data_IF_411836446083
#
_entry.id   IF_411836446083
#
_cell.length_a   1.000
_cell.length_b   1.000
_cell.length_c   1.000
_cell.angle_alpha   90.00
_cell.angle_beta   90.00
_cell.angle_gamma   90.00
#
_symmetry.space_group_name_H-M   'P 1'
#
loop_
_entity.id
_entity.type
_entity.pdbx_description
1 polymer ?
#
# COMPACT_ATOMS: atom_id res chain seq x y z
N UNK A 1 -28.83 -11.51 21.78
CA UNK A 1 -28.49 -11.79 20.06
C UNK A 1 -27.95 -11.17 19.53
N UNK A 2 -26.58 -10.95 19.74
CA UNK A 2 -25.19 -9.49 18.58
C UNK A 2 -26.04 -10.49 17.27
N UNK A 3 -26.84 -9.87 16.43
CA UNK A 3 -26.93 -10.21 15.10
C UNK A 3 -26.28 -10.18 14.06
N UNK A 4 -25.71 -11.33 13.78
CA UNK A 4 -24.38 -11.68 12.47
C UNK A 4 -24.53 -10.41 11.29
N UNK A 5 -23.66 -9.45 11.05
CA UNK A 5 -23.42 -8.83 10.15
C UNK A 5 -22.95 -9.67 8.95
N UNK A 6 -23.43 -9.20 7.51
CA UNK A 6 -22.98 -9.99 6.41
C UNK A 6 -22.42 -8.55 6.06
N UNK A 7 -21.36 -8.62 4.79
CA UNK A 7 -20.71 -7.34 4.34
C UNK A 7 -20.23 -7.92 3.13
N UNK A 8 -20.50 -7.63 2.32
CA UNK A 8 -19.82 -8.03 0.86
C UNK A 8 -18.66 -7.10 0.31
N UNK A 9 -17.76 -7.37 0.20
CA UNK A 9 -16.60 -6.76 -0.53
C UNK A 9 -16.79 -6.73 -2.05
N UNK A 10 -16.86 -6.22 -2.94
CA UNK A 10 -16.75 -6.03 -4.48
C UNK A 10 -15.16 -5.30 -5.20
N UNK A 11 -14.26 -6.14 -5.85
CA UNK A 11 -13.07 -5.68 -6.47
C UNK A 11 -12.66 -6.21 -7.64
N UNK A 12 -11.73 -6.37 -8.54
CA UNK A 12 -11.81 -6.23 -9.79
C UNK A 12 -11.35 -8.15 -10.03
N UNK A 13 -10.14 -8.32 -9.23
CA UNK A 13 -9.81 -9.73 -9.22
C UNK A 13 -9.13 -9.70 -7.74
N UNK A 14 -8.53 -11.16 -7.54
CA UNK A 14 -7.78 -11.66 -6.62
C UNK A 14 -6.43 -11.61 -6.44
N UNK A 15 -5.61 -11.02 -7.26
CA UNK A 15 -4.34 -11.18 -7.85
C UNK A 15 -3.18 -10.92 -6.81
N UNK A 16 -2.50 -10.17 -6.49
CA UNK A 16 -1.52 -9.65 -6.09
C UNK A 16 -1.81 -7.81 -5.72
N UNK A 17 -1.01 -7.01 -4.45
CA UNK A 17 -1.18 -5.93 -4.50
C UNK A 17 -1.88 -5.00 -3.00
N UNK A 18 -1.90 -4.12 -2.42
CA UNK A 18 -2.50 -3.17 -1.61
C UNK A 18 -3.80 -3.55 -1.41
N UNK A 19 -4.37 -3.45 -2.70
CA UNK A 19 -5.97 -3.70 -2.98
C UNK A 19 -6.16 -4.69 -2.06
N UNK A 20 -5.87 -5.85 -2.77
CA UNK A 20 -6.03 -7.89 -2.33
C UNK A 20 -5.97 -7.65 -0.80
N UNK A 21 -5.05 -7.42 -0.72
CA UNK A 21 -4.25 -7.20 1.12
C UNK A 21 -4.97 -6.90 1.72
N UNK A 22 -5.73 -5.40 1.45
CA UNK A 22 -6.82 -4.86 2.59
C UNK A 22 -8.05 -5.12 2.21
N UNK A 23 -8.78 -6.23 1.38
CA UNK A 23 -9.44 -6.51 1.29
C UNK A 23 -9.37 -8.34 2.17
N UNK A 24 -8.71 -8.75 2.36
CA UNK A 24 -8.39 -10.21 3.22
C UNK A 24 -8.19 -10.06 4.14
N UNK A 25 -7.22 -8.63 4.95
CA UNK A 25 -7.57 -7.84 6.32
C UNK A 25 -8.45 -7.36 7.01
N UNK A 26 -9.39 -6.95 5.81
CA UNK A 26 -11.00 -6.62 6.27
C UNK A 26 -11.90 -7.99 6.42
N UNK A 27 -11.76 -8.76 5.99
CA UNK A 27 -12.30 -10.44 5.97
C UNK A 27 -12.16 -10.62 6.95
N UNK A 28 -10.88 -10.79 7.33
CA UNK A 28 -10.18 -11.06 8.93
C UNK A 28 -11.15 -10.47 9.80
N UNK A 29 -10.85 -8.89 9.80
CA UNK A 29 -11.20 -8.60 10.72
C UNK A 29 -12.81 -8.68 11.38
N UNK A 30 -13.93 -8.74 10.06
CA UNK A 30 -15.15 -9.28 9.77
C UNK A 30 -15.67 -10.70 10.77
N UNK A 31 -14.59 -11.55 10.17
CA UNK A 31 -14.96 -13.14 10.86
C UNK A 31 -14.22 -13.00 12.10
N UNK A 32 -13.66 -12.28 12.74
CA UNK A 32 -12.93 -12.21 14.35
C UNK A 32 -13.85 -11.91 14.72
N UNK A 33 -14.73 -10.84 14.38
CA UNK A 33 -15.64 -9.98 14.99
C UNK A 33 -17.23 -10.87 15.18
N UNK A 34 -17.19 -11.90 14.45
CA UNK A 34 -18.49 -12.67 14.69
C UNK A 34 -19.28 -12.17 13.29
N UNK A 35 -18.68 -11.58 12.39
CA UNK A 35 -19.59 -11.52 11.28
C UNK A 35 -19.45 -12.22 9.62
N UNK A 36 -19.92 -12.21 9.16
CA UNK A 36 -20.20 -13.40 7.64
C UNK A 36 -19.40 -12.45 6.61
N UNK A 37 -18.10 -12.58 5.87
CA UNK A 37 -16.99 -11.93 5.17
C UNK A 37 -17.18 -12.21 3.78
N UNK A 38 -17.93 -11.95 2.98
CA UNK A 38 -18.51 -12.04 1.78
C UNK A 38 -17.23 -11.33 0.61
N UNK A 39 -16.48 -11.58 -0.25
CA UNK A 39 -15.97 -11.09 -1.72
C UNK A 39 -16.41 -11.85 -2.70
N UNK A 40 -16.74 -10.94 -3.65
CA UNK A 40 -16.87 -11.13 -5.16
C UNK A 40 -16.12 -10.49 -6.06
N UNK A 41 -15.21 -10.95 -7.03
CA UNK A 41 -14.36 -10.96 -8.02
C UNK A 41 -14.08 -11.82 -9.03
N UNK A 42 -13.13 -11.89 -9.97
CA UNK A 42 -13.40 -12.53 -11.30
C UNK A 42 -11.84 -13.47 -10.50
N UNK A 43 -11.50 -13.64 -9.56
CA UNK A 43 -10.74 -14.69 -8.85
C UNK A 43 -9.25 -13.82 -8.57
N UNK A 44 -8.70 -15.07 -8.53
CA UNK A 44 -7.21 -14.45 -8.32
C UNK A 44 -6.60 -15.69 -7.34
N UNK A 45 -5.12 -15.17 -7.25
CA UNK A 45 -4.45 -16.11 -5.99
C UNK A 45 -4.85 -16.11 -4.86
N UNK A 46 -5.34 -14.88 -4.83
CA UNK A 46 -5.43 -14.04 -3.23
C UNK A 46 -6.62 -15.28 -2.41
N UNK A 47 -7.89 -15.57 -3.54
CA UNK A 47 -8.77 -16.39 -2.93
C UNK A 47 -8.51 -17.13 -1.68
N UNK A 48 -7.63 -17.90 -2.24
CA UNK A 48 -7.02 -19.24 -1.33
C UNK A 48 -6.67 -19.06 0.25
N UNK A 49 -5.96 -17.81 0.42
CA UNK A 49 -5.72 -17.22 1.62
C UNK A 49 -7.21 -16.50 2.30
N UNK A 50 -8.00 -15.64 1.67
CA UNK A 50 -9.51 -15.16 1.93
C UNK A 50 -10.27 -16.33 2.81
N UNK A 51 -10.27 -17.60 1.64
CA UNK A 51 -11.27 -18.67 2.48
C UNK A 51 -10.16 -18.97 3.87
N UNK A 52 -9.12 -19.09 3.88
CA UNK A 52 -8.27 -19.86 4.70
C UNK A 52 -8.43 -18.68 6.42
N UNK A 53 -9.11 -17.52 5.61
CA UNK A 53 -9.77 -16.66 6.99
C UNK A 53 -10.53 -16.73 7.30
N UNK A 54 -11.57 -17.40 6.69
CA UNK A 54 -13.32 -18.04 6.71
C UNK A 54 -13.93 -16.99 6.62
N UNK A 55 -13.75 -16.16 4.91
CA UNK A 55 -14.29 -16.02 4.02
C UNK A 55 -14.76 -16.29 3.04
N UNK A 56 -15.83 -16.22 2.33
CA UNK A 56 -16.91 -16.60 0.86
C UNK A 56 -16.61 -16.09 -0.01
N UNK A 57 -16.17 -16.54 -1.17
CA UNK A 57 -15.52 -16.03 -2.20
C UNK A 57 -16.96 -16.26 -3.34
N UNK A 58 -17.41 -15.43 -4.19
CA UNK A 58 -18.19 -15.18 -5.49
C UNK A 58 -17.33 -14.82 -6.83
N UNK A 59 -17.55 -15.67 -7.63
CA UNK A 59 -16.91 -15.06 -9.26
C UNK A 59 -17.44 -14.38 -9.92
N UNK A 60 -17.76 -13.17 -9.89
CA UNK A 60 -18.08 -12.13 -10.78
C UNK A 60 -17.19 -11.41 -12.12
N UNK A 61 -17.84 -10.82 -12.77
CA UNK A 61 -17.08 -9.99 -13.51
C UNK A 61 -16.57 -8.90 -13.32
N UNK A 62 -16.64 -8.44 -12.58
CA UNK A 62 -15.94 -7.14 -11.61
C UNK A 62 -15.19 -6.40 -12.45
N UNK A 63 -14.28 -6.56 -12.91
CA UNK A 63 -13.28 -6.17 -13.80
C UNK A 63 -13.85 -5.50 -14.72
N UNK A 64 -14.87 -5.52 -15.82
CA UNK A 64 -15.20 -5.46 -16.71
C UNK A 64 -15.88 -3.95 -16.79
N UNK A 65 -15.50 -3.30 -17.78
CA UNK A 65 -15.90 -1.87 -18.32
C UNK A 65 -17.04 -1.57 -19.33
N UNK A 66 -17.14 -3.06 -19.37
CA UNK A 66 -18.54 -2.87 -20.74
C UNK A 66 -19.60 -2.62 -20.23
N UNK A 67 -20.94 -1.63 -20.36
CA UNK A 67 -22.09 -1.44 -19.76
C UNK A 67 -22.75 -2.48 -19.59
N UNK A 68 -22.98 -3.52 -20.75
CA UNK A 68 -23.58 -4.64 -20.43
C UNK A 68 -23.24 -5.37 -19.39
N UNK A 69 -22.35 -5.62 -19.47
CA UNK A 69 -21.49 -6.76 -18.06
C UNK A 69 -21.88 -6.00 -16.77
N UNK A 70 -21.69 -4.75 -17.00
CA UNK A 70 -21.81 -3.98 -15.88
C UNK A 70 -23.46 -3.98 -15.17
N UNK A 71 -24.28 -3.73 -16.34
CA UNK A 71 -25.54 -3.76 -16.09
C UNK A 71 -26.28 -5.39 -15.23
N UNK A 72 -25.56 -6.14 -15.93
CA UNK A 72 -25.86 -7.60 -15.49
C UNK A 72 -25.09 -7.86 -13.97
N UNK A 73 -23.98 -7.54 -13.73
CA UNK A 73 -23.57 -7.21 -12.44
C UNK A 73 -24.50 -6.54 -11.51
N UNK A 74 -25.36 -5.65 -11.79
CA UNK A 74 -26.25 -5.01 -10.81
C UNK A 74 -27.09 -5.94 -10.40
N UNK A 75 -27.87 -6.78 -11.29
CA UNK A 75 -28.73 -7.97 -10.98
C UNK A 75 -28.08 -8.72 -10.03
N UNK A 76 -26.85 -9.40 -10.47
CA UNK A 76 -26.23 -10.36 -10.00
C UNK A 76 -25.68 -10.13 -8.16
N UNK A 77 -25.19 -8.97 -8.48
CA UNK A 77 -25.29 -8.30 -6.92
C UNK A 77 -26.60 -8.48 -5.84
N UNK A 78 -27.36 -7.53 -6.71
CA UNK A 78 -29.12 -7.67 -6.07
C UNK A 78 -29.65 -8.85 -5.33
N UNK A 79 -29.21 -9.75 -6.13
CA UNK A 79 -29.51 -11.42 -6.13
C UNK A 79 -28.76 -11.96 -4.94
N UNK A 80 -27.21 -11.58 -4.75
CA UNK A 80 -26.09 -11.71 -3.25
C UNK A 80 -26.85 -11.50 -2.14
N UNK A 81 -27.10 -9.96 -2.38
CA UNK A 81 -27.70 -9.33 -1.66
C UNK A 81 -28.95 -9.99 -1.02
N UNK A 82 -30.12 -10.52 -1.82
CA UNK A 82 -31.10 -11.04 -0.90
C UNK A 82 -31.02 -12.26 -0.33
N UNK A 83 -30.23 -13.25 -1.24
CA UNK A 83 -29.78 -14.64 -1.15
C UNK A 83 -29.01 -14.90 -0.04
N UNK A 84 -28.08 -13.91 0.22
CA UNK A 84 -27.03 -13.67 1.50
C UNK A 84 -27.41 -12.92 2.66
N UNK A 85 -28.88 -12.20 2.37
CA UNK A 85 -29.11 -10.76 3.70
C UNK A 85 -27.97 -10.18 3.58
N UNK A 86 -27.46 -9.62 2.73
CA UNK A 86 -25.86 -8.74 3.10
C UNK A 86 -26.65 -7.20 3.69
N UNK A 87 -26.07 -7.15 4.60
CA UNK A 87 -26.36 -5.74 4.91
C UNK A 87 -25.90 -4.47 4.69
N UNK A 88 -24.12 -4.66 4.01
CA UNK A 88 -23.59 -3.44 3.73
C UNK A 88 -22.59 -4.18 2.64
N UNK A 89 -22.80 -3.22 1.26
CA UNK A 89 -21.67 -3.18 0.06
C UNK A 89 -20.59 -2.52 0.86
N UNK A 90 -18.94 -2.84 0.34
CA UNK A 90 -17.77 -2.28 0.21
C UNK A 90 -16.99 -2.29 -0.91
N UNK A 91 -17.27 -1.58 -1.48
CA UNK A 91 -16.49 -1.23 -3.32
C UNK A 91 -15.21 -0.74 -2.86
N UNK A 92 -14.07 -1.55 -3.84
CA UNK A 92 -12.65 -1.25 -3.58
C UNK A 92 -11.94 -0.78 -4.48
N UNK A 93 -12.73 -0.96 -5.76
CA UNK A 93 -12.30 0.01 -7.18
C UNK A 93 -13.39 0.02 -8.03
N UNK A 94 -13.18 1.31 -8.53
CA UNK A 94 -14.08 2.07 -9.67
C UNK A 94 -14.73 1.54 -10.34
N UNK A 95 -14.44 0.26 -11.14
CA UNK A 95 -15.35 -0.72 -11.54
C UNK A 95 -16.57 -1.27 -11.34
N UNK A 96 -15.95 -1.97 -10.32
CA UNK A 96 -17.43 -2.82 -9.02
C UNK A 96 -17.84 -1.52 -8.86
N UNK A 97 -17.55 -0.47 -8.51
CA UNK A 97 -18.25 0.63 -7.63
C UNK A 97 -19.22 0.94 -8.21
N UNK A 98 -19.54 1.19 -9.93
CA UNK A 98 -20.60 1.21 -10.80
C UNK A 98 -21.55 0.94 -9.92
N UNK A 99 -21.85 -0.79 -10.42
CA UNK A 99 -22.19 -1.78 -10.06
C UNK A 99 -22.60 -1.77 -8.83
N UNK A 100 -21.96 -1.88 -7.54
CA UNK A 100 -22.20 -1.90 -6.53
C UNK A 100 -22.81 -0.58 -6.01
N UNK A 101 -22.89 0.26 -6.40
CA UNK A 101 -23.55 1.52 -6.14
C UNK A 101 -25.16 1.54 -6.89
N UNK A 102 -25.50 0.60 -7.92
CA UNK A 102 -26.71 1.10 -8.44
C UNK A 102 -27.44 -0.21 -7.65
N UNK A 103 -26.60 -1.72 -7.28
CA UNK A 103 -27.28 -2.66 -6.71
C UNK A 103 -27.38 -2.35 -5.31
N UNK A 104 -27.06 -1.20 -4.56
CA UNK A 104 -26.99 -0.80 -3.43
C UNK A 104 -28.31 0.01 -3.40
N UNK A 105 -28.39 0.56 -3.94
CA UNK A 105 -29.58 2.25 -4.29
C UNK A 105 -30.64 1.51 -4.28
N UNK A 106 -30.71 0.41 -4.99
CA UNK A 106 -32.02 -0.92 -5.48
C UNK A 106 -32.12 -1.78 -4.82
N UNK A 107 -31.72 -1.94 -3.53
CA UNK A 107 -31.69 -2.82 -2.52
C UNK A 107 -31.55 -2.31 -1.24
N UNK A 108 -31.79 -0.96 -0.97
CA UNK A 108 -31.64 -0.21 0.42
C UNK A 108 -30.79 -0.67 1.16
N UNK A 109 -29.35 -1.03 0.90
CA UNK A 109 -28.36 -1.58 1.64
C UNK A 109 -27.11 -0.30 1.75
N UNK A 110 -26.58 0.12 2.83
CA UNK A 110 -25.49 1.00 2.31
C UNK A 110 -24.45 0.23 1.83
N UNK A 111 -23.34 1.22 1.35
CA UNK A 111 -22.71 1.48 0.49
C UNK A 111 -21.35 1.95 0.88
N UNK A 112 -20.16 1.60 1.66
CA UNK A 112 -18.82 2.01 1.57
C UNK A 112 -18.19 1.92 0.71
N UNK A 113 -16.73 2.79 0.16
CA UNK A 113 -15.53 2.99 -0.58
C UNK A 113 -14.37 2.60 -0.02
N UNK A 114 -13.24 2.15 -1.03
CA UNK A 114 -12.17 2.87 -0.34
C UNK A 114 -10.90 3.07 -1.55
N UNK A 115 -10.86 4.41 -1.46
CA UNK A 115 -9.39 5.39 -2.29
C UNK A 115 -8.29 4.49 -1.95
N UNK A 116 -7.81 3.77 -2.89
CA UNK A 116 -6.35 3.22 -2.66
C UNK A 116 -5.27 4.15 -3.97
N UNK A 117 -5.42 5.51 -3.85
CA UNK A 117 -4.25 6.44 -4.60
C UNK A 117 -5.28 7.40 -5.04
N UNK A 118 -4.47 8.03 -5.54
CA UNK A 118 -4.83 9.39 -6.26
C UNK A 118 -5.64 9.27 -7.76
N UNK A 119 -6.47 9.57 -8.14
CA UNK A 119 -7.01 9.21 -9.45
C UNK A 119 -6.71 10.18 -10.16
N UNK A 120 -6.32 10.31 -11.50
CA UNK A 120 -6.61 11.27 -12.39
C UNK A 120 -7.85 11.90 -12.95
N UNK A 121 -7.91 12.87 -12.57
CA UNK A 121 -8.72 14.06 -12.48
C UNK A 121 -8.49 14.78 -13.43
N UNK A 122 -7.71 14.53 -14.74
CA UNK A 122 -7.37 15.76 -15.29
C UNK A 122 -8.11 16.01 -16.61
N UNK A 123 -9.22 15.25 -17.35
CA UNK A 123 -10.22 15.60 -17.72
C UNK A 123 -12.36 14.95 -17.27
N UNK A 124 -12.51 15.85 -17.36
CA UNK A 124 -13.57 16.11 -17.11
C UNK A 124 -14.93 14.50 -17.06
N UNK A 125 -14.76 13.74 -18.04
CA UNK A 125 -14.75 11.89 -18.08
C UNK A 125 -14.50 11.36 -16.87
N UNK A 126 -12.84 11.25 -17.11
CA UNK A 126 -12.30 10.74 -15.70
C UNK A 126 -12.85 11.01 -14.15
N UNK A 127 -12.95 12.21 -13.84
CA UNK A 127 -13.69 13.24 -13.07
C UNK A 127 -14.89 12.56 -12.62
N UNK A 128 -15.67 12.23 -13.36
CA UNK A 128 -16.79 11.27 -13.32
C UNK A 128 -16.81 10.01 -13.13
N UNK A 129 -16.31 9.76 -14.04
CA UNK A 129 -16.10 8.45 -14.04
C UNK A 129 -15.41 8.14 -12.56
N UNK A 130 -14.80 8.53 -11.78
CA UNK A 130 -13.79 8.45 -10.30
C UNK A 130 -14.92 8.81 -9.55
N UNK A 131 -15.33 10.14 -9.40
CA UNK A 131 -16.81 10.46 -8.72
C UNK A 131 -17.47 9.08 -8.11
N UNK A 132 -17.58 8.07 -8.08
CA UNK A 132 -18.50 6.81 -8.24
C UNK A 132 -17.69 6.17 -6.25
N UNK A 133 -16.55 6.69 -6.23
CA UNK A 133 -16.14 6.35 -4.72
C UNK A 133 -16.49 7.41 -3.90
N UNK A 134 -17.20 8.39 -4.33
CA UNK A 134 -17.56 9.29 -3.17
C UNK A 134 -19.27 8.91 -2.99
N UNK A 135 -20.00 8.19 -3.84
CA UNK A 135 -21.04 8.47 -3.59
C UNK A 135 -21.79 7.61 -2.65
N UNK A 136 -20.86 6.78 -1.67
CA UNK A 136 -21.60 5.72 -0.79
C UNK A 136 -21.69 6.73 0.40
N UNK A 137 -22.31 6.03 1.13
CA UNK A 137 -22.70 6.56 2.90
C UNK A 137 -21.85 6.61 3.67
N UNK A 138 -20.33 6.01 3.07
CA UNK A 138 -19.15 6.40 3.56
C UNK A 138 -18.17 6.12 2.45
N UNK A 139 -16.98 7.08 2.93
CA UNK A 139 -15.56 7.01 2.37
C UNK A 139 -14.68 6.28 3.04
N UNK A 140 -13.99 5.85 2.92
CA UNK A 140 -12.61 5.08 3.25
C UNK A 140 -11.39 5.97 2.75
N UNK A 141 -10.44 6.97 3.34
CA UNK A 141 -9.25 6.83 2.87
C UNK A 141 -8.16 6.05 3.57
N UNK A 142 -6.85 6.34 2.69
CA UNK A 142 -6.16 5.19 3.63
C UNK A 142 -4.50 5.72 3.78
N UNK A 143 -4.76 7.09 3.79
CA UNK A 143 -4.17 7.85 4.26
C UNK A 143 -4.48 9.67 3.96
N UNK A 144 -4.15 10.95 5.66
CA UNK A 144 -4.73 11.98 5.62
C UNK A 144 -4.64 12.52 3.83
N UNK A 145 -3.14 12.36 3.32
CA UNK A 145 -2.68 13.04 2.17
C UNK A 145 -4.43 12.39 0.94
N UNK A 146 -4.71 11.33 0.69
CA UNK A 146 -5.86 10.73 0.03
C UNK A 146 -6.98 11.44 0.63
N UNK A 147 -7.07 11.61 1.63
CA UNK A 147 -8.20 12.30 2.50
C UNK A 147 -8.60 13.60 1.89
N UNK A 148 -7.46 14.85 2.11
CA UNK A 148 -7.11 15.71 1.45
C UNK A 148 -7.64 15.83 -0.19
N UNK A 149 -6.82 15.27 -0.82
CA UNK A 149 -7.05 14.99 -2.56
C UNK A 149 -9.17 15.01 -2.26
N UNK A 150 -9.68 14.07 -1.72
CA UNK A 150 -11.02 13.35 -2.12
C UNK A 150 -11.39 14.58 -1.49
N UNK A 151 -11.62 15.12 -0.32
CA UNK A 151 -12.23 17.03 0.09
C UNK A 151 -11.72 18.20 -1.56
N UNK A 152 -10.71 18.04 -1.80
CA UNK A 152 -10.05 18.93 -2.88
C UNK A 152 -10.89 18.69 -4.09
N UNK A 153 -11.37 17.50 -4.37
CA UNK A 153 -11.41 17.50 -6.40
C UNK A 153 -12.69 17.07 -6.07
N UNK A 154 -13.38 16.23 -5.21
CA UNK A 154 -14.62 15.62 -5.27
C UNK A 154 -16.09 16.28 -3.89
N UNK A 155 -15.19 17.19 -2.87
CA UNK A 155 -16.23 17.95 -2.11
C UNK A 155 -16.64 17.09 -1.13
N UNK A 156 -16.11 15.59 -0.63
CA UNK A 156 -16.37 14.92 0.57
C UNK A 156 -16.51 15.53 2.05
N UNK A 157 -17.51 15.66 2.56
CA UNK A 157 -17.66 15.39 3.73
C UNK A 157 -17.06 14.87 4.82
N UNK A 158 -16.74 15.66 6.01
CA UNK A 158 -15.97 14.81 6.94
C UNK A 158 -16.59 13.83 7.63
N UNK A 159 -18.02 14.22 7.82
CA UNK A 159 -18.85 12.98 8.54
C UNK A 159 -18.92 11.49 7.57
N UNK A 160 -18.73 11.91 6.41
CA UNK A 160 -18.70 10.28 5.26
C UNK A 160 -17.50 9.70 5.49
N UNK A 161 -16.14 10.84 5.66
CA UNK A 161 -14.60 10.76 5.97
C UNK A 161 -13.91 9.31 7.34
N UNK A 162 -13.78 8.44 6.95
CA UNK A 162 -13.08 7.62 7.43
C UNK A 162 -11.40 7.08 7.51
N UNK A 163 -10.76 8.05 7.50
CA UNK A 163 -9.40 8.12 6.96
C UNK A 163 -8.88 6.57 8.35
N UNK A 164 -8.39 5.77 6.99
CA UNK A 164 -7.85 4.73 8.04
C UNK A 164 -6.87 4.17 7.22
N UNK A 165 -4.90 4.64 7.83
CA UNK A 165 -3.97 3.54 7.57
C UNK A 165 -3.68 2.19 6.49
N UNK A 166 -3.00 2.22 5.88
CA UNK A 166 -2.70 0.87 5.40
C UNK A 166 -1.94 0.41 7.12
N UNK A 167 -1.97 -0.90 7.70
CA UNK A 167 -1.66 -2.03 8.27
C UNK A 167 -0.04 -2.71 7.30
N UNK A 168 0.30 -2.89 8.19
CA UNK A 168 2.17 -3.85 7.96
C UNK A 168 1.48 -5.20 8.92
N UNK A 169 2.40 -6.02 8.97
CA UNK A 169 2.01 -7.24 9.64
C UNK A 169 3.07 -7.36 10.45
N UNK A 170 3.43 -6.65 12.14
CA UNK A 170 4.19 -6.29 12.62
C UNK A 170 4.69 -7.84 13.16
N UNK A 171 4.30 -9.00 12.39
CA UNK A 171 4.91 -10.54 12.76
C UNK A 171 5.59 -10.48 12.03
N UNK A 172 5.75 -10.27 10.46
CA UNK A 172 6.30 -10.57 9.28
C UNK A 172 7.41 -9.32 9.31
N UNK A 173 7.40 -8.17 9.73
CA UNK A 173 8.26 -7.15 10.01
C UNK A 173 8.77 -6.93 11.15
N UNK A 174 9.60 -7.86 11.73
CA UNK A 174 10.00 -8.21 13.58
C UNK A 174 11.54 -8.35 12.59
N UNK A 175 12.32 -7.29 13.35
CA UNK A 175 14.02 -7.79 13.21
C UNK A 175 13.95 -9.02 14.11
N UNK A 176 13.52 -9.32 15.55
CA UNK A 176 13.98 -9.93 16.02
C UNK A 176 13.13 -11.91 15.59
N UNK A 177 12.49 -11.78 14.81
CA UNK A 177 12.10 -12.87 13.86
C UNK A 177 12.72 -13.12 12.45
N UNK A 178 13.76 -12.28 12.30
CA UNK A 178 14.89 -12.43 10.96
C UNK A 178 15.98 -13.04 11.35
N UNK A 179 16.05 -14.99 11.61
CA UNK A 179 17.11 -15.12 11.74
C UNK A 179 18.64 -14.91 11.02
N UNK A 180 19.48 -14.99 11.27
CA UNK A 180 21.31 -14.79 10.73
C UNK A 180 21.31 -15.63 9.62
N UNK A 181 20.68 -16.73 9.66
CA UNK A 181 20.90 -17.71 8.74
C UNK A 181 20.00 -17.31 6.74
N UNK A 182 18.90 -16.76 7.16
CA UNK A 182 18.26 -15.73 6.44
C UNK A 182 18.67 -15.18 5.83
N UNK A 183 19.67 -13.80 6.56
CA UNK A 183 20.03 -12.42 6.08
C UNK A 183 21.60 -13.17 5.41
N UNK A 184 22.34 -14.26 5.75
CA UNK A 184 23.50 -14.55 5.24
C UNK A 184 23.41 -15.30 3.91
N UNK A 185 22.18 -16.28 3.61
CA UNK A 185 21.74 -16.93 2.25
C UNK A 185 21.73 -15.53 1.65
N UNK A 186 20.61 -14.74 2.00
CA UNK A 186 20.61 -13.63 0.77
C UNK A 186 21.90 -12.76 0.67
N UNK A 187 22.48 -12.25 1.61
CA UNK A 187 23.67 -11.60 1.30
C UNK A 187 24.50 -12.87 0.08
N UNK A 188 24.72 -13.80 0.36
CA UNK A 188 25.24 -15.04 -0.69
C UNK A 188 24.62 -14.85 -1.91
N UNK A 189 23.53 -14.73 -2.05
CA UNK A 189 22.97 -14.82 -3.28
C UNK A 189 22.97 -13.30 -3.77
N UNK A 190 23.07 -12.25 -3.46
CA UNK A 190 23.52 -10.69 -3.88
C UNK A 190 24.71 -10.62 -4.08
N UNK A 191 25.56 -11.41 -3.93
CA UNK A 191 27.78 -11.15 -3.26
C UNK A 191 27.57 -10.31 -2.67
N UNK A 192 27.18 -9.98 -2.20
CA UNK A 192 27.60 -8.95 -0.66
C UNK A 192 29.05 -9.05 0.11
N UNK A 193 29.87 -8.28 -0.05
CA UNK A 193 30.70 -8.44 0.88
C UNK A 193 30.63 -7.83 2.19
N UNK A 194 31.72 -8.59 3.17
CA UNK A 194 31.45 -8.12 4.22
C UNK A 194 33.12 -7.65 4.65
N UNK A 195 32.63 -6.32 5.35
CA UNK A 195 31.70 -5.17 5.49
C UNK A 195 31.12 -4.70 4.88
N UNK A 196 30.33 -4.38 4.08
CA UNK A 196 29.85 -3.08 2.88
C UNK A 196 28.69 -2.58 3.13
N UNK A 197 27.95 -1.35 3.21
CA UNK A 197 27.30 -0.50 3.44
C UNK A 197 26.04 -0.80 2.28
N UNK A 198 25.17 -0.86 2.81
CA UNK A 198 23.87 -1.22 1.53
C UNK A 198 22.83 -0.11 1.39
N UNK A 199 22.44 0.04 0.73
CA UNK A 199 21.31 1.33 0.28
C UNK A 199 20.26 0.59 -0.30
N UNK A 200 19.09 0.33 -0.18
CA UNK A 200 18.17 -0.55 -0.59
C UNK A 200 16.68 0.60 -1.37
N UNK A 201 16.18 0.59 -2.65
CA UNK A 201 15.42 0.75 -3.29
C UNK A 201 14.86 0.16 -3.59
N UNK A 202 13.71 -0.68 -2.58
CA UNK A 202 12.59 -1.88 -2.93
C UNK A 202 11.19 -0.94 -3.62
N UNK A 203 10.87 -1.60 -4.41
CA UNK A 203 9.67 -1.21 -5.31
C UNK A 203 9.51 -1.50 -7.06
N UNK A 204 8.02 -1.56 -7.86
CA UNK A 204 8.23 -1.45 -8.80
C UNK A 204 9.30 -0.87 -9.93
N UNK A 205 9.67 -1.05 -10.96
CA UNK A 205 10.55 -0.65 -11.80
C UNK A 205 9.24 0.61 -12.66
N UNK A 206 9.61 1.36 -12.00
CA UNK A 206 8.32 2.51 -12.93
C UNK A 206 9.21 3.89 -12.48
N UNK A 207 9.41 4.59 -13.83
CA UNK A 207 9.20 6.10 -14.04
C UNK A 207 9.52 7.32 -12.47
N UNK A 208 7.71 7.11 -12.15
CA UNK A 208 7.30 7.89 -11.07
C UNK A 208 7.98 7.17 -9.47
N UNK A 209 8.83 6.15 -9.21
CA UNK A 209 9.16 5.75 -8.41
C UNK A 209 10.44 6.26 -8.29
N UNK A 210 11.40 6.67 -8.91
CA UNK A 210 11.97 7.55 -8.87
C UNK A 210 13.71 6.87 -8.71
N UNK A 211 14.02 5.50 -9.47
CA UNK A 211 14.96 5.23 -9.55
C UNK A 211 16.07 5.86 -10.34
N UNK A 212 15.47 6.82 -10.77
CA UNK A 212 16.85 7.56 -11.98
C UNK A 212 17.14 8.52 -10.73
N UNK A 213 16.68 9.19 -10.12
CA UNK A 213 17.19 10.25 -9.19
C UNK A 213 17.98 9.42 -8.15
N UNK A 214 17.68 8.44 -7.70
CA UNK A 214 18.87 7.38 -7.16
C UNK A 214 20.14 7.37 -7.64
N UNK A 215 20.14 7.09 -8.71
CA UNK A 215 21.60 6.90 -9.85
C UNK A 215 21.76 7.90 -9.70
N UNK A 216 21.49 8.95 -9.63
CA UNK A 216 22.09 10.21 -9.88
C UNK A 216 22.79 10.91 -8.48
N UNK A 217 21.91 10.52 -7.62
CA UNK A 217 21.78 11.21 -6.56
C UNK A 217 23.63 10.30 -5.89
N UNK A 218 23.33 8.70 -6.15
CA UNK A 218 24.68 8.04 -5.75
C UNK A 218 26.05 8.53 -6.80
N UNK A 219 25.78 9.06 -7.82
CA UNK A 219 26.91 9.64 -8.65
C UNK A 219 27.20 10.83 -7.56
N UNK A 220 26.97 11.65 -7.26
CA UNK A 220 27.34 13.15 -6.77
C UNK A 220 27.60 12.30 -5.20
N UNK A 221 26.92 11.43 -4.45
CA UNK A 221 27.82 10.80 -3.51
C UNK A 221 29.26 10.42 -3.30
N UNK A 222 29.39 9.92 -4.85
CA UNK A 222 30.86 9.27 -4.88
C UNK A 222 31.42 7.95 -4.21
N UNK A 223 31.01 7.41 -3.77
CA UNK A 223 31.43 6.15 -2.84
C UNK A 223 30.87 5.22 -3.66
N UNK A 224 32.36 4.73 -3.24
CA UNK A 224 32.36 3.00 -4.58
C UNK A 224 32.67 1.85 -3.02
N UNK A 225 33.04 2.49 -1.62
CA UNK A 225 32.49 1.31 -1.00
C UNK A 225 31.64 1.18 -0.34
N UNK A 226 30.34 0.86 -1.32
CA UNK A 226 28.84 0.71 -0.74
C UNK A 226 28.58 0.10 -1.98
N UNK A 227 27.21 -0.54 -1.38
CA UNK A 227 25.99 -1.53 -2.67
C UNK A 227 25.30 -0.30 -2.32
N UNK A 228 24.45 -0.60 -3.71
CA UNK A 228 22.87 0.01 -3.54
C UNK A 228 22.52 -1.02 -4.46
N UNK A 229 21.32 -1.67 -3.92
CA UNK A 229 20.33 -2.54 -4.63
C UNK A 229 18.67 -2.16 -4.52
N UNK A 230 18.66 -2.16 -6.09
CA UNK A 230 17.35 -1.35 -6.57
C UNK A 230 16.40 -2.61 -6.48
N UNK A 231 15.79 -2.95 -5.80
CA UNK A 231 14.75 -4.28 -5.62
C UNK A 231 13.27 -4.27 -5.90
N UNK A 232 12.71 -4.85 -7.20
CA UNK A 232 11.58 -4.98 -7.63
C UNK A 232 11.46 -5.43 -9.31
N UNK A 233 10.43 -5.67 -9.20
CA UNK A 233 9.94 -6.22 -10.61
C UNK A 233 9.80 -4.94 -11.70
N UNK A 234 10.07 -5.16 -12.85
CA UNK A 234 9.57 -4.13 -14.08
C UNK A 234 8.36 -4.28 -14.64
N UNK A 235 7.62 -5.43 -14.14
CA UNK A 235 6.45 -5.28 -14.69
C UNK A 235 6.00 -5.64 -16.20
N UNK A 236 6.96 -6.11 -17.20
CA UNK A 236 7.18 -6.20 -18.61
C UNK A 236 7.59 -4.75 -18.85
N UNK A 237 7.48 -3.59 -18.22
CA UNK A 237 8.31 -2.58 -18.65
C UNK A 237 10.09 -2.79 -18.64
N UNK A 238 10.21 -3.44 -19.61
CA UNK A 238 11.90 -4.11 -20.19
C UNK A 238 12.69 -2.93 -20.56
N UNK A 239 11.91 -2.08 -21.46
CA UNK A 239 12.36 -0.18 -21.71
C UNK A 239 12.87 -0.19 -20.74
N UNK A 240 12.34 0.07 -19.64
CA UNK A 240 12.74 0.94 -18.70
C UNK A 240 13.78 0.78 -17.58
N UNK A 241 13.64 -0.62 -17.69
CA UNK A 241 14.93 -1.40 -16.94
C UNK A 241 16.11 -1.11 -17.90
N UNK A 242 16.39 -1.39 -18.86
CA UNK A 242 17.35 -0.91 -19.90
C UNK A 242 17.68 0.32 -19.65
N UNK A 243 17.09 1.37 -19.91
CA UNK A 243 17.26 3.33 -19.25
C UNK A 243 18.36 3.05 -17.97
N UNK A 244 17.35 2.08 -17.03
CA UNK A 244 18.19 2.52 -16.10
C UNK A 244 19.95 1.66 -16.09
N UNK A 245 20.09 0.57 -16.72
CA UNK A 245 21.07 -0.30 -16.71
C UNK A 245 21.70 0.71 -17.88
N UNK A 246 21.58 1.18 -18.96
CA UNK A 246 22.57 2.15 -19.47
C UNK A 246 22.71 3.80 -18.16
N UNK A 247 22.05 4.12 -17.48
CA UNK A 247 22.06 5.23 -17.02
C UNK A 247 23.14 4.97 -16.06
N UNK A 248 23.43 3.67 -15.05
CA UNK A 248 23.83 3.24 -14.11
C UNK A 248 25.67 3.34 -15.02
N UNK A 249 25.96 2.36 -16.22
CA UNK A 249 26.69 2.23 -17.11
C UNK A 249 27.83 3.39 -17.07
N UNK A 250 26.82 4.90 -17.66
CA UNK A 250 27.24 5.99 -18.15
C UNK A 250 27.90 7.00 -16.32
N UNK A 251 26.69 6.10 -15.48
CA UNK A 251 27.74 7.61 -14.34
C UNK A 251 28.60 5.95 -13.73
N UNK A 252 29.01 5.16 -14.50
CA UNK A 252 30.07 4.34 -13.75
C UNK A 252 30.26 4.03 -12.83
N UNK A 253 29.05 3.73 -12.58
CA UNK A 253 28.25 2.77 -10.88
C UNK A 253 27.78 1.33 -11.00
N UNK A 254 28.47 0.27 -12.51
CA UNK A 254 28.28 -0.62 -12.29
C UNK A 254 28.62 -1.62 -11.08
N UNK A 255 29.42 -1.16 -10.73
CA UNK A 255 29.79 -1.76 -9.57
C UNK A 255 29.02 -1.56 -8.24
N UNK A 256 28.55 -0.88 -8.06
CA UNK A 256 27.86 0.00 -7.24
C UNK A 256 26.56 -0.38 -7.12
N UNK A 257 25.23 -0.69 -8.16
CA UNK A 257 24.29 -1.03 -8.51
C UNK A 257 23.89 -2.50 -8.84
N UNK A 258 23.31 -2.39 -7.86
CA UNK A 258 22.62 -4.36 -8.48
C UNK A 258 21.15 -4.36 -8.56
N UNK A 259 20.40 -4.55 -9.62
CA UNK A 259 19.07 -4.65 -10.01
C UNK A 259 18.55 -6.28 -9.82
N UNK A 260 18.42 -6.67 -8.31
CA UNK A 260 18.51 -8.20 -7.94
C UNK A 260 17.69 -8.95 -8.64
N UNK A 261 16.19 -8.42 -9.29
CA UNK A 261 15.05 -8.23 -9.73
C UNK A 261 14.11 -8.44 -7.81
N UNK A 262 13.11 -9.45 -8.23
CA UNK A 262 12.03 -9.86 -7.33
C UNK A 262 12.50 -10.21 -5.75
N UNK A 263 12.14 -9.66 -4.53
CA UNK A 263 13.25 -10.41 -3.50
C UNK A 263 11.82 -11.14 -2.96
N UNK A 264 11.57 -12.21 -2.66
CA UNK A 264 10.44 -13.13 -1.80
C UNK A 264 10.82 -13.08 -0.46
N UNK A 265 12.05 -12.59 0.38
CA UNK A 265 12.04 -12.50 1.75
C UNK A 265 12.57 -10.88 2.34
N UNK A 266 11.51 -10.25 2.19
CA UNK A 266 11.51 -8.91 2.24
C UNK A 266 11.92 -8.44 3.86
N UNK A 267 11.55 -8.64 4.77
CA UNK A 267 12.30 -9.00 5.97
C UNK A 267 13.79 -9.06 6.05
N UNK A 268 13.95 -10.14 5.67
CA UNK A 268 15.67 -9.86 5.17
C UNK A 268 16.49 -9.18 5.08
N UNK A 269 16.24 -8.91 3.56
CA UNK A 269 16.76 -7.54 2.55
C UNK A 269 16.68 -6.49 3.52
N UNK A 270 15.37 -6.09 4.11
CA UNK A 270 15.76 -4.58 5.16
C UNK A 270 16.87 -5.20 6.42
N UNK A 271 17.05 -6.13 7.24
CA UNK A 271 18.06 -6.66 7.62
C UNK A 271 19.31 -6.31 7.18
N UNK A 272 19.79 -6.91 5.82
CA UNK A 272 20.77 -5.94 5.31
C UNK A 272 20.67 -4.72 4.70
N UNK A 273 20.12 -3.91 4.98
CA UNK A 273 20.32 -2.43 4.56
C UNK A 273 20.90 -1.96 5.62
N UNK A 274 21.24 -0.71 5.30
CA UNK A 274 21.72 0.46 5.95
C UNK A 274 21.11 1.32 6.29
N UNK A 275 20.34 1.64 5.07
CA UNK A 275 19.41 2.84 4.46
C UNK A 275 18.24 2.24 3.30
N UNK A 276 17.19 2.60 3.67
CA UNK A 276 15.94 2.44 2.71
C UNK A 276 15.45 3.72 2.18
N UNK A 277 15.41 3.59 0.54
CA UNK A 277 15.32 4.77 -0.11
C UNK A 277 13.55 4.62 -0.69
N UNK A 278 13.05 5.75 -1.02
CA UNK A 278 11.64 5.85 -1.43
C UNK A 278 11.61 7.24 -2.30
N UNK A 279 12.32 7.29 -3.45
CA UNK A 279 12.52 8.55 -3.98
C UNK A 279 11.77 9.12 -5.24
N UNK A 280 10.14 8.17 -4.79
CA UNK A 280 8.92 8.42 -5.59
C UNK A 280 9.51 10.24 -5.99
N UNK A 281 8.83 10.52 -7.40
CA UNK A 281 8.71 11.98 -7.82
C UNK A 281 6.83 11.99 -7.73
N UNK A 282 6.33 11.38 -7.42
CA UNK A 282 4.28 11.47 -7.27
C UNK A 282 4.60 10.97 -6.38
N UNK A 283 3.90 11.54 -5.62
CA UNK A 283 3.22 11.43 -3.93
C UNK A 283 2.72 10.26 -4.05
N UNK A 284 3.32 9.68 -2.93
CA UNK A 284 2.67 8.06 -2.95
C UNK A 284 1.81 8.07 -1.83
N UNK A 285 0.50 7.69 -2.03
CA UNK A 285 -0.49 7.40 -1.48
C UNK A 285 -0.49 6.50 0.06
N UNK A 286 0.26 5.85 0.35
CA UNK A 286 0.74 5.87 1.96
C UNK A 286 2.36 4.72 1.54
N UNK A 287 2.89 4.30 0.84
CA UNK A 287 4.07 4.42 0.93
C UNK A 287 4.77 2.90 2.16
N UNK A 288 4.22 2.07 1.43
CA UNK A 288 4.31 0.81 2.37
C UNK A 288 5.97 0.39 2.51
N UNK A 289 6.86 0.69 1.51
CA UNK A 289 8.13 0.40 1.97
C UNK A 289 8.79 1.33 2.91
N UNK A 290 8.58 2.33 3.07
CA UNK A 290 8.50 3.38 4.51
C UNK A 290 8.16 2.58 5.67
N UNK A 291 7.05 1.80 5.96
CA UNK A 291 6.77 1.90 7.02
C UNK A 291 7.15 0.23 7.54
N UNK A 292 7.21 -1.01 6.42
CA UNK A 292 8.37 -1.60 6.45
C UNK A 292 9.66 -1.69 7.29
N UNK A 293 10.06 -0.30 6.34
CA UNK A 293 11.80 -0.44 6.56
C UNK A 293 11.59 0.11 8.48
N UNK A 294 10.67 1.08 8.98
CA UNK A 294 10.65 1.41 9.94
C UNK A 294 10.41 0.25 10.99
N UNK A 295 9.20 -0.58 10.49
CA UNK A 295 9.48 -1.45 11.56
C UNK A 295 10.28 -2.38 11.72
N UNK A 296 11.03 -2.83 11.00
CA UNK A 296 12.88 -3.30 10.72
C UNK A 296 13.70 -2.38 11.12
N UNK A 297 13.04 -1.65 11.40
CA UNK A 297 14.22 -0.43 12.39
C UNK A 297 15.69 -0.04 11.75
N UNK A 298 14.86 0.36 10.49
CA UNK A 298 16.29 0.88 9.47
C UNK A 298 15.84 2.22 8.64
N UNK A 299 17.10 3.11 9.06
CA UNK A 299 16.98 4.11 8.63
C UNK A 299 16.09 4.44 6.96
N UNK A 300 15.17 5.63 7.53
CA UNK A 300 14.70 5.58 5.41
C UNK A 300 14.71 7.33 5.21
N UNK A 301 14.81 7.49 3.90
CA UNK A 301 14.91 8.44 2.94
C UNK A 301 14.01 8.66 2.27
N UNK A 302 13.13 9.29 2.15
CA UNK A 302 12.13 9.50 1.20
C UNK A 302 11.91 11.02 0.75
N UNK A 303 11.25 11.08 -0.64
CA UNK A 303 10.69 12.11 -1.25
C UNK A 303 9.26 13.14 0.05
N UNK A 304 9.70 14.53 -0.19
CA UNK A 304 9.08 15.25 1.06
C UNK A 304 7.57 15.41 -0.33
N UNK A 305 6.62 14.92 0.29
CA UNK A 305 5.36 14.54 -0.53
C UNK A 305 4.64 13.41 -0.41
N UNK A 306 3.01 13.45 -0.27
CA UNK A 306 2.50 12.49 -0.02
C UNK A 306 2.11 12.24 0.89
N UNK A 307 2.40 10.70 1.58
CA UNK A 307 1.88 10.02 2.69
C UNK A 307 3.27 10.40 3.28
N UNK A 308 4.49 10.21 3.25
CA UNK A 308 5.83 10.22 3.71
C UNK A 308 5.72 11.02 4.39
N UNK A 309 5.12 12.28 4.41
CA UNK A 309 4.44 13.61 5.84
C UNK A 309 4.31 12.68 6.69
N UNK A 310 3.15 12.05 6.69
CA UNK A 310 2.25 10.99 7.53
C UNK A 310 3.00 9.91 8.38
N UNK A 311 4.16 9.17 7.56
CA UNK A 311 4.58 8.12 7.77
C UNK A 311 6.32 7.85 8.34
N UNK A 312 6.47 9.31 8.32
CA UNK A 312 7.93 9.71 8.48
C UNK A 312 7.69 10.89 9.39
N UNK A 313 8.87 10.66 10.82
CA UNK A 313 8.53 11.61 11.66
C UNK A 313 10.09 11.91 11.41
N UNK A 314 10.54 13.38 10.46
CA UNK A 314 11.99 13.72 9.79
C UNK A 314 13.02 13.94 11.03
N UNK A 315 14.31 13.11 11.35
CA UNK A 315 14.88 13.46 11.94
C UNK A 315 14.89 12.51 13.15
N UNK A 316 13.73 11.67 13.15
CA UNK A 316 13.82 10.63 14.38
C UNK A 316 13.47 9.41 14.05
N UNK A 317 12.68 9.40 13.01
CA UNK A 317 12.34 7.88 12.45
C UNK A 317 12.54 7.63 10.71
N UNK A 318 13.48 8.82 10.27
CA UNK A 318 14.09 8.69 8.91
C UNK A 318 13.97 10.32 8.84
N UNK A 319 14.14 10.62 7.27
CA UNK A 319 14.46 11.99 6.67
C UNK A 319 13.83 12.05 5.43
N UNK A 320 13.44 13.59 4.98
CA UNK A 320 12.78 13.62 3.87
C UNK A 320 13.67 14.54 3.28
N UNK A 321 13.64 14.44 1.60
CA UNK A 321 13.98 15.65 0.68
C UNK A 321 13.09 15.74 -0.48
N UNK A 322 13.65 16.86 -0.81
CA UNK A 322 12.50 17.36 -1.93
C UNK A 322 12.79 16.84 -3.01
N UNK A 323 11.29 16.10 -3.45
CA UNK A 323 11.00 15.30 -4.86
C UNK A 323 11.96 16.00 -5.95
N UNK A 324 12.60 14.74 -6.48
CA UNK A 324 13.26 14.72 -8.11
C UNK A 324 14.61 15.72 -7.49
N UNK A 325 15.08 15.78 -6.47
CA UNK A 325 16.39 16.61 -6.07
C UNK A 325 17.19 15.27 -6.00
N UNK A 326 18.40 15.11 -6.48
CA UNK A 326 19.28 14.34 -6.34
C UNK A 326 20.58 14.65 -5.44
N UNK A 327 20.45 16.19 -5.74
CA UNK A 327 21.29 16.64 -4.61
C UNK A 327 21.26 16.31 -2.65
N UNK A 328 20.08 16.86 -2.89
CA UNK A 328 19.58 16.48 -1.69
C UNK A 328 18.97 15.47 -1.12
N UNK A 329 19.03 13.98 -1.97
CA UNK A 329 18.98 12.67 -2.01
C UNK A 329 20.11 12.33 -1.41
N UNK A 330 21.32 12.86 -2.29
CA UNK A 330 22.50 12.48 -2.00
C UNK A 330 23.16 13.11 -0.37
N UNK A 331 22.83 13.81 0.30
CA UNK A 331 23.29 14.53 1.25
C UNK A 331 22.96 14.07 2.63
N UNK A 332 21.16 13.27 2.19
CA UNK A 332 20.46 12.34 2.84
C UNK A 332 20.82 11.36 3.15
N UNK A 333 21.42 10.81 2.24
CA UNK A 333 22.31 9.24 2.48
C UNK A 333 23.51 9.51 2.93
N UNK A 334 24.39 10.30 2.64
CA UNK A 334 25.58 11.08 3.30
C UNK A 334 25.35 10.84 4.81
N UNK A 335 24.22 11.37 5.14
CA UNK A 335 23.92 11.82 6.91
C UNK A 335 23.68 10.89 7.35
N UNK A 336 22.72 9.90 6.71
CA UNK A 336 22.23 8.52 7.27
C UNK A 336 23.05 7.01 7.43
N UNK A 337 24.23 7.42 6.14
CA UNK A 337 25.25 6.54 6.43
C UNK A 337 25.97 6.32 7.22
N UNK A 338 26.42 7.87 7.83
CA UNK A 338 27.25 8.52 9.31
C UNK A 338 26.65 8.36 10.41
N UNK A 339 25.65 7.78 10.55
CA UNK A 339 25.21 7.44 11.78
C UNK A 339 26.07 6.64 13.27
N UNK A 340 26.28 6.98 13.70
CA UNK A 340 26.90 5.92 15.18
C UNK A 340 25.84 5.14 15.47
N UNK A 341 26.63 3.72 16.03
CA UNK A 341 25.36 2.88 16.27
C UNK A 341 24.48 3.33 17.16
N UNK A 342 25.02 4.33 18.31
CA UNK A 342 23.60 4.92 19.35
C UNK A 342 22.75 5.40 18.65
N UNK A 343 22.66 6.46 17.83
CA UNK A 343 22.16 7.05 16.41
C UNK A 343 21.33 6.13 16.31
N UNK A 344 21.43 5.05 15.31
CA UNK A 344 21.08 4.40 14.70
C UNK A 344 19.87 2.99 15.79
N UNK A 345 20.77 2.82 16.54
CA UNK A 345 19.56 2.26 17.62
C UNK A 345 18.38 2.96 18.29
N UNK A 346 18.75 4.42 18.59
CA UNK A 346 17.77 5.31 18.99
C UNK A 346 16.55 5.70 17.93
N UNK A 347 17.04 5.67 16.67
CA UNK A 347 16.21 5.68 15.40
C UNK A 347 15.51 4.37 15.27
N UNK A 348 15.82 3.34 15.25
CA UNK A 348 15.36 1.73 15.24
C UNK A 348 14.71 1.61 16.41
N UNK A 349 14.60 2.29 17.27
CA UNK A 349 13.59 2.57 18.71
C UNK A 349 12.72 2.91 18.45
N UNK A 350 12.79 4.17 17.86
CA UNK A 350 11.63 5.52 17.73
C UNK A 350 10.41 4.99 16.36
N UNK A 351 11.56 4.34 15.61
CA UNK A 351 10.62 3.98 14.05
C UNK A 351 9.71 2.80 14.49
N UNK A 352 10.46 1.70 15.11
CA UNK A 352 9.29 0.79 15.47
C UNK A 352 8.22 0.47 16.06
N UNK A 353 8.73 1.69 17.13
CA UNK A 353 7.43 2.00 18.12
C UNK A 353 6.43 2.98 17.52
N UNK A 354 7.26 3.78 16.81
CA UNK A 354 5.92 4.76 15.69
C UNK A 354 5.23 3.80 14.77
N UNK A 355 6.11 3.02 14.67
CA UNK A 355 4.85 1.62 13.30
C UNK A 355 3.97 0.78 13.91
N UNK A 356 4.56 0.17 15.23
CA UNK A 356 3.47 -0.75 16.20
C UNK A 356 2.56 0.58 16.42
N UNK A 357 2.60 1.51 17.19
CA UNK A 357 1.54 2.44 17.53
C UNK A 357 0.65 2.84 16.54
N UNK A 358 1.03 3.11 14.91
CA UNK A 358 -0.04 3.69 14.01
C UNK A 358 -0.47 2.81 13.06
N UNK A 359 0.40 1.77 12.78
CA UNK A 359 0.42 1.46 11.27
C UNK A 359 0.26 -0.33 11.28
N UNK A 360 -0.26 -0.86 12.26
CA UNK A 360 -0.51 -1.96 12.53
C UNK A 360 -1.08 -2.75 11.82
N UNK A 361 -1.78 -3.91 11.03
CA UNK A 361 -2.43 -4.60 10.19
C UNK A 361 -4.15 -4.34 11.66
N UNK A 362 -3.48 -3.99 13.00
CA UNK A 362 -4.89 -4.81 13.71
C UNK A 362 -5.21 -3.07 14.23
N UNK A 363 -4.68 -2.58 14.12
CA UNK A 363 -5.31 -0.77 14.21
C UNK A 363 -6.12 -0.69 12.58
N UNK A 364 -5.12 -1.06 11.52
CA UNK A 364 -6.33 -0.95 10.16
C UNK A 364 -7.53 -1.36 10.38
N UNK A 365 -7.48 -3.18 10.99
CA UNK A 365 -8.82 -3.72 11.09
C UNK A 365 -9.66 -3.10 12.13
N UNK A 366 -9.65 -2.75 13.26
CA UNK A 366 -10.16 -2.02 13.95
C UNK A 366 -11.00 -0.98 14.11
N UNK A 367 -9.93 0.34 13.20
CA UNK A 367 -10.80 0.78 12.46
C UNK A 367 -11.39 1.05 11.14
N UNK A 368 -11.63 -0.10 10.50
CA UNK A 368 -12.40 -0.66 9.65
C UNK A 368 -13.93 -0.83 10.14
N UNK A 369 -13.49 -1.80 11.14
CA UNK A 369 -14.56 -2.17 11.90
C UNK A 369 -15.12 -0.75 12.49
N UNK A 370 -14.62 0.01 12.88
CA UNK A 370 -15.39 0.97 13.49
C UNK A 370 -16.34 1.99 12.57
N UNK A 371 -15.50 2.14 11.10
CA UNK A 371 -16.01 2.57 9.94
C UNK A 371 -17.51 1.99 9.25
N UNK A 372 -17.37 0.51 9.52
CA UNK A 372 -18.68 -0.37 8.98
C UNK A 372 -19.56 -0.10 9.91
N UNK A 373 -19.43 0.10 11.64
CA UNK A 373 -20.26 0.38 12.71
C UNK A 373 -21.40 1.50 12.22
N UNK A 374 -20.53 2.48 12.00
CA UNK A 374 -21.00 3.73 12.29
C UNK A 374 -21.67 4.16 10.48
N UNK A 375 -21.40 3.29 9.86
CA UNK A 375 -21.75 3.44 8.15
C UNK A 375 -23.76 2.72 8.42
N UNK A 376 -23.88 1.56 9.57
CA UNK A 376 -24.58 1.09 9.39
C UNK A 376 -25.71 1.27 10.06
N UNK A 377 -25.08 2.09 11.43
CA UNK A 377 -26.07 2.94 12.35
C UNK A 377 -26.87 4.38 11.48
N UNK A 378 -25.95 4.54 10.91
CA UNK A 378 -26.68 5.86 9.67
C UNK A 378 -27.98 5.56 9.07
N UNK A 379 -27.99 4.12 8.85
CA UNK A 379 -28.86 3.28 8.20
C UNK A 379 -30.33 2.95 8.93
N UNK A 380 -30.09 2.60 9.69
CA UNK A 380 -30.71 2.29 10.65
C UNK A 380 -31.31 3.37 11.33
N UNK A 381 -30.79 4.77 11.66
CA UNK A 381 -31.80 5.97 12.16
C UNK A 381 -33.02 6.77 10.85
N UNK A 382 -32.65 6.39 9.79
CA UNK A 382 -33.88 6.46 8.43
C UNK A 382 -34.81 6.07 8.31
N UNK A 383 -35.08 4.84 8.67
CA UNK A 383 -36.42 4.17 8.96
C UNK A 383 -37.23 4.08 10.00
#
# INVERSE_FOLDING_TARGET
KISTRVVLQVLPHMNAGGLVRGAIDSAAAQVGAGWTALVASEGGHGVRELERVGAYHFHLPLASKNPIVMFRNVRRLRRLITEHKIDMLHARSRAPAWSALAAARQSGVPLITTFHGTYSHRSRLKRHYNKVMTLGDGVISISQHIADHIREVYGVSDDRMHVIYRGIDTNLFDPARVSAERVVNLANDWRLADPIQVIMMPGRLARWKGQKILIEALARLGRRDIRCLIIGDDQGRHRYKRELEELIKRRDLTDVIYLPGHCRDMPAAYMLSDVVVSASTEPEAFGRVMVEAQAMGRPVVASDHGASRETIIHGKTGWMFRPGDPEELADALRHSLALTSGERERLAYNAISHVRHRFTVENMRNRTMTAYRAVLAQTTLVD
#
